data_IF_691034516442
#
_entry.id   IF_691034516442
#
_cell.length_a   1.000
_cell.length_b   1.000
_cell.length_c   1.000
_cell.angle_alpha   90.00
_cell.angle_beta   90.00
_cell.angle_gamma   90.00
#
_symmetry.space_group_name_H-M   'P 1'
#
loop_
_entity.id
_entity.type
_entity.pdbx_description
1 polymer ?
#
# COMPACT_ATOMS: atom_id res chain seq x y z
N UNK A 1 -13.63 -7.05 -17.22
CA UNK A 1 -11.78 -7.93 -16.86
C UNK A 1 -10.78 -6.62 -16.84
N UNK A 2 -10.18 -6.36 -18.55
CA UNK A 2 -9.36 -5.47 -19.18
C UNK A 2 -9.83 -3.78 -18.30
N UNK A 3 -10.57 -3.25 -17.88
CA UNK A 3 -10.75 -1.65 -17.39
C UNK A 3 -10.51 -1.97 -16.19
N UNK A 4 -11.23 -2.76 -15.16
CA UNK A 4 -10.68 -3.30 -14.10
C UNK A 4 -9.40 -3.26 -13.61
N UNK A 5 -8.65 -4.07 -14.48
CA UNK A 5 -7.31 -4.59 -14.13
C UNK A 5 -6.56 -2.88 -14.72
N UNK A 6 -6.95 -2.08 -15.41
CA UNK A 6 -6.13 -0.41 -15.54
C UNK A 6 -6.29 0.15 -14.55
N UNK A 7 -7.26 0.06 -14.30
CA UNK A 7 -8.05 1.26 -13.00
C UNK A 7 -7.11 1.05 -11.48
N UNK A 8 -6.87 -0.80 -11.33
CA UNK A 8 -5.66 -1.23 -10.81
C UNK A 8 -4.35 -1.08 -10.44
N UNK A 9 -3.72 -1.23 -11.77
CA UNK A 9 -2.49 -0.94 -12.10
C UNK A 9 -2.41 0.51 -12.27
N UNK A 10 -3.27 1.53 -12.43
CA UNK A 10 -3.31 2.70 -12.34
C UNK A 10 -3.07 3.17 -10.97
N UNK A 11 -4.18 2.27 -10.03
CA UNK A 11 -4.03 2.94 -8.52
C UNK A 11 -2.77 2.30 -7.61
N UNK A 12 -1.55 1.27 -8.77
CA UNK A 12 -0.94 0.94 -7.94
C UNK A 12 0.16 1.91 -8.61
N UNK A 13 0.62 2.55 -9.38
CA UNK A 13 1.21 3.44 -9.86
C UNK A 13 1.12 5.13 -9.51
N UNK A 14 -0.15 5.10 -9.57
CA UNK A 14 -0.26 6.59 -8.61
C UNK A 14 0.62 6.60 -7.10
N UNK A 15 0.33 5.88 -6.49
CA UNK A 15 1.13 6.36 -5.06
C UNK A 15 2.75 6.18 -4.75
N UNK A 16 3.14 5.24 -6.18
CA UNK A 16 4.51 4.94 -5.91
C UNK A 16 5.45 6.66 -6.64
N UNK A 17 4.46 7.01 -7.73
CA UNK A 17 4.76 8.04 -8.42
C UNK A 17 5.02 9.31 -7.30
N UNK A 18 3.66 9.43 -6.67
CA UNK A 18 3.60 10.36 -5.67
C UNK A 18 4.95 10.25 -4.43
N UNK A 19 5.05 9.30 -4.12
CA UNK A 19 6.25 8.84 -3.52
C UNK A 19 7.47 9.24 -3.81
N UNK A 20 7.69 9.43 -5.39
CA UNK A 20 9.10 9.84 -5.78
C UNK A 20 8.98 11.28 -6.04
N UNK A 21 7.90 11.30 -6.55
CA UNK A 21 7.39 13.20 -6.48
C UNK A 21 7.79 13.84 -5.34
N UNK A 22 7.31 13.28 -4.01
CA UNK A 22 7.25 14.05 -2.42
C UNK A 22 8.72 13.98 -2.22
N UNK A 23 9.28 12.88 -2.67
CA UNK A 23 11.26 12.79 -2.15
C UNK A 23 11.65 13.85 -3.42
N UNK A 24 11.50 14.23 -4.20
CA UNK A 24 11.92 14.95 -5.11
C UNK A 24 11.75 16.33 -5.03
N UNK A 25 10.61 16.73 -4.26
CA UNK A 25 9.92 17.75 -3.92
C UNK A 25 10.98 18.32 -2.37
N UNK A 26 11.01 17.62 -1.49
CA UNK A 26 11.86 17.64 -0.44
C UNK A 26 13.70 17.77 -0.93
N UNK A 27 13.70 16.81 -1.71
CA UNK A 27 15.58 17.17 -2.49
C UNK A 27 15.91 18.33 -3.30
N UNK A 28 14.30 18.95 -3.59
CA UNK A 28 14.67 20.41 -4.17
C UNK A 28 14.75 21.74 -3.24
N UNK A 29 14.93 21.00 -1.85
CA UNK A 29 14.72 22.16 -0.56
C UNK A 29 13.24 22.96 -0.88
N UNK A 30 12.06 22.72 -2.14
CA UNK A 30 10.59 23.15 -2.34
C UNK A 30 9.93 22.98 -0.63
N UNK A 31 10.32 22.05 0.15
CA UNK A 31 9.58 21.47 1.45
C UNK A 31 10.97 21.56 2.53
N UNK A 32 10.36 22.44 3.69
CA UNK A 32 11.42 22.56 4.89
C UNK A 32 11.78 21.33 5.91
N UNK A 33 12.63 20.45 5.48
CA UNK A 33 13.01 19.31 6.29
C UNK A 33 12.73 19.21 7.80
N UNK A 34 12.63 18.86 8.56
CA UNK A 34 12.67 18.57 9.90
C UNK A 34 11.97 19.34 10.81
N UNK A 35 11.04 19.90 10.64
CA UNK A 35 9.89 20.72 10.81
C UNK A 35 9.40 20.27 12.63
N UNK A 36 9.61 18.62 13.02
CA UNK A 36 8.74 17.97 13.70
C UNK A 36 10.23 17.52 14.41
N UNK A 37 11.17 17.51 14.13
CA UNK A 37 12.66 16.76 14.52
C UNK A 37 13.03 17.22 15.70
N UNK A 38 12.49 18.67 16.66
CA UNK A 38 12.99 19.27 18.23
C UNK A 38 12.86 17.92 19.15
N UNK A 39 11.59 17.35 19.27
CA UNK A 39 10.93 16.86 20.09
C UNK A 39 11.13 15.31 20.27
N UNK A 40 12.11 14.77 20.64
CA UNK A 40 12.71 13.37 20.78
C UNK A 40 11.53 12.45 21.30
N UNK A 41 10.84 12.81 22.39
CA UNK A 41 9.67 12.10 22.86
C UNK A 41 8.60 11.74 21.45
N UNK A 42 8.21 13.31 20.93
CA UNK A 42 6.81 13.21 19.79
C UNK A 42 7.50 11.68 18.63
N UNK A 43 8.84 12.01 18.35
CA UNK A 43 9.55 11.02 17.41
C UNK A 43 9.66 9.66 18.07
N UNK A 44 10.36 9.49 18.93
CA UNK A 44 9.99 8.04 19.44
C UNK A 44 8.07 7.82 19.61
N UNK A 45 7.47 8.22 19.88
CA UNK A 45 5.89 8.07 19.84
C UNK A 45 5.50 7.32 18.65
N UNK A 46 5.57 8.51 17.10
CA UNK A 46 5.56 8.40 16.38
C UNK A 46 5.84 7.10 15.31
N UNK A 47 7.38 6.92 15.75
CA UNK A 47 7.87 5.72 14.79
C UNK A 47 6.92 4.72 15.67
N UNK A 48 6.61 4.10 16.68
CA UNK A 48 6.29 3.18 17.44
C UNK A 48 4.98 3.14 17.33
N UNK A 49 4.19 3.97 16.86
CA UNK A 49 2.68 3.75 16.24
C UNK A 49 3.06 3.24 14.42
N UNK A 50 3.55 3.91 13.83
CA UNK A 50 4.05 3.76 12.71
C UNK A 50 4.52 2.36 12.65
N UNK A 51 5.46 1.51 12.92
CA UNK A 51 6.03 0.46 12.94
C UNK A 51 4.81 -0.25 13.44
N UNK A 52 3.64 -0.26 14.40
CA UNK A 52 2.90 -1.19 14.69
C UNK A 52 1.90 -1.32 13.79
N UNK A 53 1.67 -0.10 13.04
CA UNK A 53 0.55 0.04 12.14
C UNK A 53 1.03 -0.71 11.02
N UNK A 54 2.49 -0.62 10.48
CA UNK A 54 2.55 -0.95 9.18
C UNK A 54 3.04 -2.41 9.74
N UNK A 55 3.30 -3.16 10.68
CA UNK A 55 3.30 -4.93 10.55
C UNK A 55 2.33 -5.17 10.58
N UNK A 56 0.75 -4.55 11.32
CA UNK A 56 -0.08 -5.06 11.12
C UNK A 56 -1.01 -4.79 9.92
N UNK A 57 -0.56 -3.95 8.84
CA UNK A 57 -1.05 -3.77 7.75
C UNK A 57 -0.58 -5.06 6.41
N UNK A 58 0.98 -5.24 6.93
CA UNK A 58 1.25 -6.01 6.04
C UNK A 58 0.47 -7.38 5.97
N UNK A 59 0.68 -8.09 7.21
CA UNK A 59 -0.24 -9.63 7.41
C UNK A 59 -1.63 -9.10 6.82
N UNK A 60 -2.52 -8.08 6.95
CA UNK A 60 -3.90 -7.88 6.57
C UNK A 60 -3.99 -7.85 5.13
N UNK A 61 -2.93 -7.02 4.69
CA UNK A 61 -3.23 -7.15 3.42
C UNK A 61 -2.98 -8.62 2.75
N UNK A 62 -2.09 -9.05 3.05
CA UNK A 62 -1.56 -10.68 2.88
C UNK A 62 -2.85 -11.67 2.57
N UNK A 63 -3.57 -11.59 4.47
CA UNK A 63 -4.55 -12.23 4.63
C UNK A 63 -6.18 -11.87 3.74
N UNK A 64 -6.11 -10.67 3.52
CA UNK A 64 -7.89 -10.27 2.60
C UNK A 64 -7.73 -11.62 1.42
N UNK A 65 -7.20 -12.00 0.60
CA UNK A 65 -7.71 -12.78 -0.37
C UNK A 65 -7.99 -14.13 0.31
N UNK A 66 -7.15 -14.58 1.68
CA UNK A 66 -7.06 -15.92 2.23
C UNK A 66 -8.74 -16.54 2.22
N UNK A 67 -9.77 -15.35 3.07
CA UNK A 67 -11.23 -15.42 3.01
C UNK A 67 -11.73 -15.65 2.30
N UNK A 68 -11.91 -17.28 1.92
CA UNK A 68 -13.41 -18.39 1.78
C UNK A 68 -14.44 -17.12 1.15
N UNK A 69 -14.86 -16.60 2.20
CA UNK A 69 -16.35 -15.90 1.88
C UNK A 69 -15.49 -14.88 0.26
N UNK A 70 -14.97 -14.31 0.19
CA UNK A 70 -14.64 -13.67 -1.10
C UNK A 70 -14.54 -14.39 -2.15
N UNK A 71 -14.34 -15.66 -2.42
CA UNK A 71 -14.42 -16.81 -3.30
C UNK A 71 -15.41 -17.72 -3.59
N UNK A 72 -16.86 -17.39 -2.59
CA UNK A 72 -17.76 -17.79 -2.21
C UNK A 72 -18.70 -16.44 -3.31
N UNK A 73 -18.41 -15.01 -2.84
CA UNK A 73 -18.82 -13.98 -3.83
C UNK A 73 -18.48 -13.87 -5.04
N UNK A 74 -17.56 -14.10 -5.64
CA UNK A 74 -16.61 -14.46 -6.88
C UNK A 74 -17.59 -15.54 -7.69
N UNK A 75 -18.72 -16.26 -7.01
CA UNK A 75 -19.39 -17.18 -7.88
C UNK A 75 -20.62 -16.46 -8.31
N UNK A 76 -20.91 -15.20 -7.67
CA UNK A 76 -22.49 -14.67 -8.28
C UNK A 76 -21.84 -13.20 -9.63
N UNK A 77 -22.65 -13.02 -10.20
CA UNK A 77 -22.90 -12.54 -11.65
C UNK A 77 -22.13 -10.92 -11.67
N UNK A 78 -22.02 -10.25 -10.26
CA UNK A 78 -21.04 -9.41 -9.72
C UNK A 78 -19.72 -9.46 -9.97
N UNK A 79 -19.17 -10.04 -10.33
CA UNK A 79 -17.38 -11.14 -9.58
C UNK A 79 -16.57 -9.44 -10.55
N UNK A 80 -16.75 -8.70 -11.35
CA UNK A 80 -15.58 -8.12 -11.73
C UNK A 80 -16.12 -6.58 -10.20
N UNK A 81 -16.72 -6.32 -9.89
CA UNK A 81 -17.25 -5.15 -9.21
C UNK A 81 -16.32 -5.45 -7.92
N UNK A 82 -16.77 -6.48 -7.32
CA UNK A 82 -16.05 -7.26 -5.59
C UNK A 82 -14.87 -7.52 -5.95
N UNK A 83 -14.06 -7.87 -6.85
CA UNK A 83 -12.56 -7.82 -7.33
C UNK A 83 -12.14 -6.62 -7.23
N UNK A 84 -12.29 -5.86 -7.70
CA UNK A 84 -12.12 -4.05 -8.34
C UNK A 84 -11.85 -3.77 -6.64
N UNK A 85 -13.03 -3.72 -5.86
CA UNK A 85 -13.15 -3.44 -4.39
C UNK A 85 -12.54 -3.80 -3.52
N UNK A 86 -12.32 -5.21 -3.70
CA UNK A 86 -11.38 -5.67 -2.40
C UNK A 86 -9.72 -5.11 -2.56
N UNK A 87 -9.45 -5.54 -4.37
CA UNK A 87 -8.21 -5.14 -4.77
C UNK A 87 -7.26 -3.95 -4.28
N UNK A 88 -8.72 -2.62 -4.49
CA UNK A 88 -8.63 -1.02 -4.35
C UNK A 88 -8.38 -1.34 -3.23
N UNK A 89 -8.99 -2.01 -2.23
CA UNK A 89 -8.94 -1.55 -0.53
C UNK A 89 -7.69 -1.95 0.02
N UNK A 90 -7.34 -3.15 -0.34
CA UNK A 90 -5.84 -4.00 0.08
C UNK A 90 -4.57 -2.71 -0.30
N UNK A 91 -4.80 -2.15 -1.80
CA UNK A 91 -3.82 -1.80 -2.37
C UNK A 91 -3.84 -0.14 -1.57
N UNK A 92 -5.28 0.44 -1.09
CA UNK A 92 -5.27 1.88 -0.57
C UNK A 92 -4.85 1.46 0.90
N UNK A 93 -4.78 0.10 1.46
CA UNK A 93 -4.26 -0.40 2.74
C UNK A 93 -3.02 -0.02 3.05
N UNK A 94 -2.11 -0.43 1.65
CA UNK A 94 -0.69 -0.34 1.95
C UNK A 94 -0.06 0.93 1.47
N UNK A 95 -0.94 1.58 0.08
CA UNK A 95 -0.29 3.07 -0.51
C UNK A 95 -0.53 3.89 0.71
N UNK A 96 -1.65 3.78 1.96
CA UNK A 96 -1.38 5.26 2.19
C UNK A 96 -0.21 5.11 3.30
N UNK A 97 -0.26 4.50 4.36
CA UNK A 97 0.73 4.12 5.28
C UNK A 97 2.58 4.37 4.12
N UNK A 98 2.64 3.83 3.55
CA UNK A 98 3.88 3.71 2.48
C UNK A 98 3.81 5.39 2.28
N UNK A 99 2.92 6.26 1.24
CA UNK A 99 3.24 7.99 1.21
C UNK A 99 3.40 8.79 2.56
N UNK A 100 2.66 8.47 3.67
CA UNK A 100 2.46 8.27 4.76
C UNK A 100 4.22 8.45 5.45
N UNK A 101 4.83 7.14 5.42
CA UNK A 101 5.90 6.82 6.29
C UNK A 101 6.72 7.75 5.23
N UNK A 102 6.71 8.23 4.16
CA UNK A 102 7.77 8.81 3.13
C UNK A 102 7.41 10.56 3.62
N UNK A 103 6.24 10.79 3.63
CA UNK A 103 6.26 11.81 4.32
C UNK A 103 6.90 12.38 5.52
N UNK A 104 6.94 11.00 6.18
CA UNK A 104 7.54 11.46 8.13
C UNK A 104 8.75 10.78 7.94
N UNK A 105 9.19 10.28 7.12
CA UNK A 105 10.84 10.40 6.77
C UNK A 105 11.66 11.88 6.83
N UNK A 106 11.12 12.76 5.87
CA UNK A 106 11.35 14.35 5.89
C UNK A 106 11.11 14.76 6.90
N UNK A 107 10.18 14.84 7.34
CA UNK A 107 9.36 15.26 7.99
C UNK A 107 10.56 15.62 9.81
N UNK A 108 10.62 14.20 10.22
CA UNK A 108 11.46 13.90 11.00
C UNK A 108 13.19 13.42 10.86
N UNK A 109 13.14 13.35 9.65
CA UNK A 109 14.59 13.50 9.30
C UNK A 109 15.12 11.88 9.78
N UNK A 110 13.77 10.81 10.43
CA UNK A 110 14.26 9.26 10.96
C UNK A 110 14.53 8.36 10.31
N UNK A 111 15.25 7.70 9.91
CA UNK A 111 15.94 6.72 9.14
C UNK A 111 14.73 5.39 9.27
N UNK A 112 14.00 5.16 10.36
CA UNK A 112 12.75 4.23 10.43
C UNK A 112 11.77 4.37 9.47
N UNK A 113 11.55 5.30 9.57
CA UNK A 113 10.40 6.05 8.15
C UNK A 113 10.78 5.48 7.13
N UNK A 114 12.11 5.40 6.80
CA UNK A 114 12.32 5.00 4.83
C UNK A 114 12.56 3.03 5.15
N UNK A 115 12.94 3.08 6.24
CA UNK A 115 13.32 1.67 6.22
C UNK A 115 11.36 1.01 5.83
N UNK A 116 10.40 1.71 6.70
CA UNK A 116 9.09 1.20 6.41
C UNK A 116 8.46 1.75 5.14
N UNK A 117 8.73 2.34 4.82
CA UNK A 117 8.45 2.95 3.40
C UNK A 117 9.05 1.82 2.39
N UNK A 118 10.08 1.44 2.57
CA UNK A 118 10.62 0.60 1.83
C UNK A 118 10.46 -0.92 2.07
N UNK A 119 10.26 -1.03 3.35
CA UNK A 119 9.71 -2.72 3.39
C UNK A 119 8.15 -2.62 2.90
N UNK A 120 7.12 -1.77 3.10
CA UNK A 120 5.84 -1.95 2.34
C UNK A 120 5.78 -1.67 0.98
N UNK A 121 6.95 -0.71 0.55
CA UNK A 121 6.93 -0.92 -1.24
C UNK A 121 7.39 -2.65 -1.56
N UNK A 122 8.27 -2.64 -1.19
CA UNK A 122 8.84 -4.95 -1.25
C UNK A 122 7.30 -5.89 -1.44
N UNK A 123 6.55 -5.06 -0.24
CA UNK A 123 5.17 -5.81 0.23
C UNK A 123 4.31 -5.82 -0.85
N UNK A 124 4.11 -4.44 -1.46
CA UNK A 124 3.71 -3.91 -2.67
C UNK A 124 3.84 -4.47 -4.26
N UNK A 125 4.92 -4.80 -4.48
CA UNK A 125 5.27 -6.14 -5.11
C UNK A 125 5.18 -7.52 -4.96
N UNK A 126 4.89 -7.56 -3.92
CA UNK A 126 3.99 -9.38 -3.76
C UNK A 126 3.49 -9.61 -3.95
N UNK A 127 2.12 -8.59 -3.84
CA UNK A 127 0.97 -8.31 -4.09
C UNK A 127 0.34 -7.78 -5.62
N UNK A 128 1.02 -7.37 -6.55
CA UNK A 128 1.17 -6.73 -7.58
C UNK A 128 -0.15 -7.19 -8.60
N UNK A 129 -1.20 -6.81 -8.45
CA UNK A 129 -1.84 -7.13 -9.79
C UNK A 129 -2.09 -7.77 -10.94
N UNK A 130 -1.50 -8.77 -10.88
CA UNK A 130 -0.85 -9.51 -12.46
C UNK A 130 -2.03 -9.78 -12.66
N UNK A 131 -2.78 -9.82 -13.96
CA UNK A 131 -3.71 -10.53 -15.09
C UNK A 131 -3.83 -11.76 -14.37
N UNK A 132 -2.64 -13.02 -14.38
CA UNK A 132 -2.64 -14.12 -14.15
C UNK A 132 -3.54 -14.31 -13.16
N UNK A 133 -2.98 -13.46 -11.74
CA UNK A 133 -3.88 -14.11 -10.36
C UNK A 133 -5.34 -13.55 -10.41
N UNK A 134 -5.42 -12.57 -11.11
CA UNK A 134 -7.17 -12.02 -11.43
C UNK A 134 -7.93 -13.66 -12.50
N UNK A 135 -7.09 -13.74 -13.67
CA UNK A 135 -7.77 -15.05 -14.33
C UNK A 135 -7.78 -16.27 -13.21
N UNK A 136 -6.34 -16.47 -12.52
CA UNK A 136 -6.89 -17.98 -11.71
C UNK A 136 -7.92 -18.01 -10.77
N UNK A 137 -8.48 -16.59 -10.27
CA UNK A 137 -9.24 -16.75 -8.99
C UNK A 137 -10.64 -16.11 -9.60
N UNK A 138 -10.50 -16.54 -11.53
CA UNK A 138 -11.81 -16.37 -11.78
C UNK A 138 -12.15 -17.51 -12.53
N UNK A 139 -11.03 -18.38 -13.15
CA UNK A 139 -11.46 -19.52 -13.51
C UNK A 139 -11.00 -20.76 -12.58
N UNK A 140 -13.02 -20.88 -12.24
CA UNK A 140 -12.85 -21.77 -11.18
C UNK A 140 -12.41 -23.52 -11.35
N UNK A 141 -11.07 -23.63 -12.00
CA UNK A 141 -10.91 -24.64 -12.44
C UNK A 141 -9.91 -25.36 -11.26
N UNK A 142 -10.24 -25.92 -10.25
CA UNK A 142 -9.44 -26.82 -9.12
C UNK A 142 -10.15 -26.54 -7.60
N UNK A 143 -11.18 -26.89 -7.06
CA UNK A 143 -11.41 -27.73 -6.48
C UNK A 143 -13.07 -27.79 -6.22
#
# INVERSE_FOLDING_TARGET
MKKVQKILQLEFWMPIVVSLLLVALFEMDILETGLLSEDKSSEFVMVSVMELTTICFIPLALYLFRFNKIHNQLCSEKKEHYLQKWGTYRLALLCIPMVVNTLLYYLFMHVAFAYLAMILLLSLCFIYPSLERCLDETDGRNS
#
